data_IF_776642035342
#
_entry.id   IF_776642035342
#
_cell.length_a   1.000
_cell.length_b   1.000
_cell.length_c   1.000
_cell.angle_alpha   90.00
_cell.angle_beta   90.00
_cell.angle_gamma   90.00
#
_symmetry.space_group_name_H-M   'P 1'
#
loop_
_entity.id
_entity.type
_entity.pdbx_description
1 polymer ?
#
# COMPACT_ATOMS: atom_id res chain seq x y z
N UNK A 1 81.98 5.01 30.34
CA UNK A 1 80.34 5.97 31.20
C UNK A 1 79.52 5.75 29.89
N UNK A 2 78.60 5.07 29.98
CA UNK A 2 77.71 5.04 28.47
C UNK A 2 76.63 5.69 29.21
N UNK A 3 75.71 6.69 28.60
CA UNK A 3 74.40 7.47 29.04
C UNK A 3 73.30 6.87 28.29
N UNK A 4 72.25 5.93 29.13
CA UNK A 4 71.19 5.35 28.41
C UNK A 4 69.94 6.69 28.39
N UNK A 5 69.48 6.86 27.11
CA UNK A 5 68.95 7.88 26.93
C UNK A 5 67.64 6.79 26.97
N UNK A 6 66.42 7.18 27.77
CA UNK A 6 65.24 6.41 28.19
C UNK A 6 64.36 7.62 26.87
N UNK A 7 63.28 6.83 26.65
CA UNK A 7 62.38 7.68 25.27
C UNK A 7 61.45 7.44 25.99
N UNK A 8 60.55 8.19 26.50
CA UNK A 8 59.12 7.75 26.58
C UNK A 8 58.47 7.71 25.83
N UNK A 9 57.45 6.98 25.17
CA UNK A 9 56.18 6.67 24.71
C UNK A 9 55.07 7.79 25.06
N UNK A 10 54.54 8.73 24.53
CA UNK A 10 53.51 8.81 24.98
C UNK A 10 51.86 7.79 25.04
N UNK A 11 51.32 7.57 25.76
CA UNK A 11 50.16 6.41 25.51
C UNK A 11 48.97 7.90 25.12
N UNK A 12 48.72 7.54 23.76
CA UNK A 12 47.61 8.12 23.35
C UNK A 12 46.32 7.74 23.67
N UNK A 13 45.41 8.00 24.29
CA UNK A 13 44.06 8.17 25.07
C UNK A 13 42.79 7.98 23.51
N UNK A 14 43.10 6.79 23.35
CA UNK A 14 42.20 6.88 21.99
C UNK A 14 40.54 6.97 23.01
N UNK A 15 39.75 7.88 22.95
CA UNK A 15 38.48 8.35 23.62
C UNK A 15 37.90 7.79 21.91
N UNK A 16 37.35 6.57 22.70
CA UNK A 16 36.09 6.07 21.76
C UNK A 16 34.52 7.07 21.96
N UNK A 17 34.63 7.56 20.96
CA UNK A 17 33.25 8.80 20.47
C UNK A 17 31.82 7.33 20.57
N UNK A 18 31.91 7.35 21.94
CA UNK A 18 30.12 6.20 21.78
C UNK A 18 29.00 7.26 21.55
N UNK A 19 29.15 6.95 20.08
CA UNK A 19 27.85 7.27 19.27
C UNK A 19 26.71 7.00 20.35
N UNK A 20 26.09 8.52 20.84
CA UNK A 20 24.65 8.44 21.66
C UNK A 20 23.43 7.91 20.49
N UNK A 21 23.25 6.68 20.48
CA UNK A 21 22.56 5.68 20.13
C UNK A 21 21.26 6.46 20.61
N UNK A 22 20.62 7.39 20.13
CA UNK A 22 19.44 7.58 20.90
C UNK A 22 18.30 6.50 20.71
N UNK A 23 17.58 6.57 22.06
CA UNK A 23 16.41 5.18 22.06
C UNK A 23 15.72 5.58 20.93
N UNK A 24 15.59 4.14 20.80
CA UNK A 24 14.21 3.92 19.17
C UNK A 24 12.88 4.50 19.33
N UNK A 25 12.87 5.21 18.68
CA UNK A 25 11.40 6.06 18.76
C UNK A 25 9.94 5.43 19.22
N UNK A 26 9.40 6.06 19.56
CA UNK A 26 7.85 5.16 19.75
C UNK A 26 6.80 5.26 18.78
N UNK A 27 6.21 4.67 18.59
CA UNK A 27 5.37 4.59 17.43
C UNK A 27 4.44 5.91 17.50
N UNK A 28 4.26 6.52 18.33
CA UNK A 28 3.59 7.96 18.14
C UNK A 28 4.50 9.23 17.56
N UNK A 29 5.95 8.71 18.08
CA UNK A 29 6.73 9.75 17.18
C UNK A 29 7.42 9.32 16.02
N UNK A 30 7.46 8.52 15.08
CA UNK A 30 7.26 7.61 14.14
C UNK A 30 5.95 8.07 13.69
N UNK A 31 4.39 7.75 14.25
CA UNK A 31 3.50 8.45 12.85
C UNK A 31 3.38 9.92 13.00
N UNK A 32 3.97 10.78 13.67
CA UNK A 32 4.21 12.40 13.64
C UNK A 32 5.04 12.64 12.85
N UNK A 33 6.11 11.79 12.83
CA UNK A 33 7.41 12.38 11.44
C UNK A 33 6.90 11.98 10.00
N UNK A 34 5.88 10.75 10.06
CA UNK A 34 5.17 10.64 8.96
C UNK A 34 4.74 11.60 8.40
N UNK A 35 3.40 12.65 9.29
CA UNK A 35 2.39 13.34 9.41
C UNK A 35 3.12 14.98 8.95
N UNK A 36 4.12 15.11 9.46
CA UNK A 36 4.80 16.23 9.14
C UNK A 36 5.55 16.03 7.73
N UNK A 37 6.06 14.86 7.57
CA UNK A 37 6.98 14.54 6.21
C UNK A 37 5.89 14.68 4.62
N UNK A 38 4.67 14.13 5.77
CA UNK A 38 3.67 14.34 4.47
C UNK A 38 3.13 15.80 4.08
N UNK A 39 3.06 16.62 4.82
CA UNK A 39 2.60 17.82 4.58
C UNK A 39 1.16 18.07 4.01
N UNK A 40 0.49 17.35 4.85
CA UNK A 40 -1.02 17.19 3.98
C UNK A 40 -1.94 17.49 5.42
N UNK A 41 -2.87 18.24 5.48
CA UNK A 41 -3.79 18.37 6.31
C UNK A 41 -4.65 17.43 6.42
N UNK A 42 -4.53 16.91 8.05
CA UNK A 42 -5.11 15.46 8.36
C UNK A 42 -6.72 15.55 7.93
N UNK A 43 -7.40 14.85 7.61
CA UNK A 43 -9.02 14.73 7.44
C UNK A 43 -9.69 15.01 8.31
N UNK A 44 -10.84 15.09 8.94
CA UNK A 44 -11.79 15.44 10.36
C UNK A 44 -13.08 14.99 9.62
N UNK A 45 -13.48 13.71 9.82
CA UNK A 45 -13.04 12.81 10.59
C UNK A 45 -12.33 12.32 9.68
N UNK A 46 -11.28 10.99 10.19
CA UNK A 46 -9.94 10.19 9.23
C UNK A 46 -9.73 9.00 10.16
N UNK A 47 -9.80 8.34 8.83
CA UNK A 47 -9.20 6.77 9.37
C UNK A 47 -7.81 6.16 9.60
N UNK A 48 -6.79 7.74 9.50
CA UNK A 48 -5.49 7.33 10.08
C UNK A 48 -5.28 7.48 11.35
N UNK A 49 -5.65 6.51 11.67
CA UNK A 49 -5.77 6.44 13.74
C UNK A 49 -4.95 5.06 13.65
N UNK A 50 -4.26 5.08 14.91
CA UNK A 50 -3.81 3.78 15.56
C UNK A 50 -5.29 2.90 15.53
N UNK A 51 -5.03 1.19 15.16
CA UNK A 51 -6.20 0.59 15.48
C UNK A 51 -5.89 -0.55 16.57
N UNK A 52 -4.87 -1.07 16.86
CA UNK A 52 -4.52 -1.48 18.48
C UNK A 52 -3.25 -1.49 18.18
N UNK A 53 -2.78 -1.29 19.65
CA UNK A 53 -1.64 -1.28 20.13
C UNK A 53 -1.32 0.05 21.15
N UNK A 54 -0.21 0.24 22.05
CA UNK A 54 0.12 1.24 22.77
C UNK A 54 0.96 2.02 21.46
N UNK A 55 0.55 3.73 21.77
CA UNK A 55 1.06 4.29 21.03
C UNK A 55 2.71 5.01 21.39
N UNK A 56 2.88 4.57 22.80
CA UNK A 56 4.31 4.89 23.46
C UNK A 56 5.32 3.67 23.24
N UNK A 57 4.87 2.62 22.66
CA UNK A 57 5.68 1.59 22.39
C UNK A 57 7.04 1.66 21.31
N UNK A 58 8.24 1.65 22.26
CA UNK A 58 9.31 1.74 21.28
C UNK A 58 9.35 0.39 20.03
N UNK A 59 9.58 1.46 18.81
CA UNK A 59 9.48 0.83 17.68
C UNK A 59 10.76 -0.13 17.44
N UNK A 60 10.91 -1.53 17.13
CA UNK A 60 11.82 -2.32 16.55
C UNK A 60 12.54 -2.39 15.38
N UNK A 61 10.74 -2.57 14.63
CA UNK A 61 10.80 -2.63 13.02
C UNK A 61 9.60 -1.92 13.05
N UNK A 62 10.07 -1.90 11.31
CA UNK A 62 7.91 -1.30 10.71
C UNK A 62 7.89 -2.07 9.87
N UNK A 63 6.65 -2.95 9.87
CA UNK A 63 6.16 -3.79 8.56
C UNK A 63 5.55 -2.69 7.85
N UNK A 64 5.57 -2.45 6.65
CA UNK A 64 4.35 -1.76 5.41
C UNK A 64 3.88 -2.55 5.26
N UNK A 65 2.35 -2.49 5.00
CA UNK A 65 1.65 -3.29 4.28
C UNK A 65 0.54 -2.96 3.62
N UNK A 66 -0.35 -3.24 2.43
CA UNK A 66 -1.79 -3.05 1.99
C UNK A 66 -2.69 -3.35 3.51
N UNK A 67 -3.01 -4.82 3.38
CA UNK A 67 -3.74 -4.90 4.54
C UNK A 67 -3.38 -5.91 5.77
N UNK A 68 -3.19 -5.62 7.29
CA UNK A 68 -3.24 -6.53 7.81
C UNK A 68 -3.35 -7.63 8.04
N UNK A 69 -3.53 -8.51 7.25
CA UNK A 69 -4.35 -9.83 7.58
C UNK A 69 -3.35 -10.80 8.72
N UNK A 70 -3.74 -11.68 9.08
CA UNK A 70 -3.16 -12.35 10.00
C UNK A 70 -2.03 -13.15 9.88
N UNK A 71 -2.04 -13.45 8.52
CA UNK A 71 -0.83 -14.04 7.78
C UNK A 71 0.42 -13.11 7.81
N UNK A 72 0.31 -11.70 7.09
CA UNK A 72 1.20 -10.76 7.09
C UNK A 72 1.09 -9.85 8.32
N UNK A 73 0.60 -10.10 9.52
CA UNK A 73 1.03 -9.91 11.01
C UNK A 73 1.57 -11.27 11.70
N UNK A 74 1.64 -12.22 10.94
CA UNK A 74 2.47 -13.45 11.62
C UNK A 74 4.14 -13.06 10.75
N UNK A 75 4.28 -12.86 9.58
CA UNK A 75 5.44 -12.63 9.34
C UNK A 75 5.90 -11.11 9.74
N UNK A 76 5.58 -9.92 10.00
CA UNK A 76 5.86 -9.22 10.29
C UNK A 76 6.62 -9.69 11.90
N UNK A 77 5.83 -10.16 12.79
CA UNK A 77 6.55 -10.88 13.93
C UNK A 77 7.61 -11.60 13.57
N UNK A 78 7.87 -12.68 13.09
CA UNK A 78 8.96 -13.13 12.31
C UNK A 78 9.86 -12.40 12.39
N UNK A 79 10.17 -11.33 11.38
CA UNK A 79 10.89 -10.21 10.99
C UNK A 79 11.67 -9.49 12.54
N UNK A 80 10.49 -9.79 13.28
CA UNK A 80 10.74 -8.80 14.57
C UNK A 80 10.41 -7.29 14.63
N UNK A 81 9.29 -7.35 13.29
CA UNK A 81 9.03 -5.75 13.28
C UNK A 81 7.30 -5.75 14.45
N UNK A 82 7.12 -4.59 15.14
CA UNK A 82 6.32 -4.51 15.97
C UNK A 82 5.42 -3.22 15.40
N UNK A 83 5.93 -2.36 14.81
CA UNK A 83 4.64 -1.38 14.34
C UNK A 83 4.37 -1.85 12.92
N UNK A 84 3.30 -1.86 12.45
CA UNK A 84 2.65 -2.27 11.44
C UNK A 84 1.59 -1.60 10.68
N UNK A 85 2.24 -0.40 9.81
CA UNK A 85 1.88 0.67 9.03
C UNK A 85 0.72 0.31 7.84
N UNK A 86 -0.35 -0.40 7.84
CA UNK A 86 -1.27 -0.53 6.85
C UNK A 86 -2.06 0.55 6.07
N UNK A 87 -2.51 0.12 4.61
CA UNK A 87 -3.11 1.12 3.91
C UNK A 87 -4.84 0.65 4.43
N UNK A 88 -5.30 -0.90 4.36
CA UNK A 88 -6.65 -0.76 4.54
C UNK A 88 -7.04 -1.72 5.98
N UNK A 89 -8.15 -1.68 6.22
CA UNK A 89 -8.72 -1.51 7.55
C UNK A 89 -7.96 -2.93 8.17
N UNK A 90 -7.94 -2.80 9.27
CA UNK A 90 -7.58 -3.80 9.86
C UNK A 90 -8.39 -4.82 10.66
N UNK A 91 -9.95 -4.64 10.65
CA UNK A 91 -10.98 -5.27 11.51
C UNK A 91 -12.42 -5.24 10.29
N UNK A 92 -12.32 -5.49 9.09
CA UNK A 92 -13.18 -6.15 8.34
C UNK A 92 -14.56 -4.56 8.15
N UNK A 93 -14.13 -3.63 8.46
CA UNK A 93 -15.33 -2.41 7.88
C UNK A 93 -14.16 -1.22 7.83
N UNK A 94 -14.51 -0.58 6.79
CA UNK A 94 -14.08 0.50 5.90
C UNK A 94 -13.28 1.67 7.73
N UNK A 95 -14.25 1.87 8.58
CA UNK A 95 -13.79 2.46 9.88
C UNK A 95 -13.18 2.11 11.06
N UNK A 96 -13.29 0.55 10.55
CA UNK A 96 -12.36 -0.59 11.51
C UNK A 96 -13.26 -0.35 12.70
N UNK A 97 -14.96 -0.25 12.54
CA UNK A 97 -15.85 -0.47 13.53
C UNK A 97 -16.04 -2.04 14.16
N UNK A 98 -15.87 -2.39 15.15
CA UNK A 98 -16.08 -3.29 16.16
C UNK A 98 -17.34 -3.94 16.26
N UNK A 99 -18.26 -2.98 16.89
CA UNK A 99 -19.39 -3.06 17.72
C UNK A 99 -20.05 -4.30 17.20
N UNK A 100 -20.55 -4.66 15.95
CA UNK A 100 -21.43 -6.00 15.46
C UNK A 100 -20.32 -7.10 15.74
N UNK A 101 -19.21 -7.39 15.32
CA UNK A 101 -18.56 -8.68 15.90
C UNK A 101 -18.11 -8.67 17.33
N UNK A 102 -18.23 -7.60 18.10
CA UNK A 102 -17.69 -7.73 19.45
C UNK A 102 -19.06 -8.52 20.05
N UNK A 103 -20.46 -7.90 19.84
CA UNK A 103 -21.31 -8.59 20.34
C UNK A 103 -21.80 -9.34 20.29
N UNK A 104 -21.37 -10.32 18.70
CA UNK A 104 -21.57 -11.75 18.46
C UNK A 104 -20.71 -11.98 19.27
N UNK A 105 -19.52 -11.83 20.01
CA UNK A 105 -18.14 -12.81 20.29
C UNK A 105 -17.59 -13.34 18.91
N UNK A 106 -17.32 -13.06 18.02
CA UNK A 106 -16.86 -13.30 16.58
C UNK A 106 -15.45 -13.82 17.09
N UNK A 107 -15.04 -15.39 16.54
CA UNK A 107 -13.89 -16.10 16.73
C UNK A 107 -12.79 -15.84 15.78
N UNK A 108 -13.07 -15.20 14.73
CA UNK A 108 -12.24 -14.70 14.12
C UNK A 108 -11.68 -13.10 14.43
N UNK A 109 -12.68 -12.64 14.70
CA UNK A 109 -12.02 -10.93 15.42
C UNK A 109 -10.75 -11.20 16.66
N UNK A 110 -11.74 -12.27 17.77
CA UNK A 110 -10.41 -12.31 18.65
C UNK A 110 -9.51 -13.27 18.83
N UNK A 111 -9.30 -14.40 17.91
CA UNK A 111 -8.12 -14.70 17.65
C UNK A 111 -6.98 -13.70 16.58
N UNK A 112 -7.63 -12.84 16.36
CA UNK A 112 -6.45 -11.47 15.51
C UNK A 112 -6.74 -10.80 16.58
N UNK A 113 -7.26 -10.48 17.68
CA UNK A 113 -7.01 -9.25 18.70
C UNK A 113 -6.02 -9.84 19.51
N UNK A 114 -5.96 -10.81 19.50
CA UNK A 114 -4.94 -12.02 21.13
C UNK A 114 -4.19 -12.01 20.35
N UNK A 115 -3.82 -11.88 19.25
CA UNK A 115 -2.39 -12.44 18.68
C UNK A 115 -1.64 -11.01 18.43
N UNK A 116 -2.28 -10.34 18.26
CA UNK A 116 -2.17 -8.07 18.43
C UNK A 116 -1.64 -8.54 19.72
N UNK A 117 -1.98 -8.70 20.54
CA UNK A 117 -1.65 -8.52 22.00
C UNK A 117 -0.95 -9.53 22.49
N UNK A 118 -0.77 -10.34 22.61
CA UNK A 118 0.13 -12.15 22.75
C UNK A 118 1.90 -10.80 22.12
N UNK A 119 1.96 -10.87 21.23
CA UNK A 119 2.85 -10.05 20.10
C UNK A 119 3.27 -8.44 20.68
N UNK A 120 2.47 -7.85 21.44
CA UNK A 120 2.54 -6.21 21.47
C UNK A 120 2.72 -5.19 19.95
N UNK A 121 1.93 -5.82 19.17
CA UNK A 121 1.90 -4.60 17.92
C UNK A 121 1.25 -3.78 18.06
N UNK A 122 1.46 -2.90 17.63
CA UNK A 122 0.83 -1.29 17.18
C UNK A 122 0.35 -1.47 15.93
N UNK A 123 -0.59 -1.17 15.59
CA UNK A 123 -1.24 -1.41 14.07
C UNK A 123 -1.55 0.15 13.94
N UNK A 124 -0.92 0.92 12.90
CA UNK A 124 -1.84 2.17 12.51
C UNK A 124 -2.10 2.12 11.34
N UNK A 125 -3.27 2.73 10.68
CA UNK A 125 -3.64 2.60 9.38
C UNK A 125 -3.78 4.09 8.76
N UNK A 126 -3.17 3.98 7.23
CA UNK A 126 -2.43 5.18 6.24
C UNK A 126 -2.84 5.03 5.22
N UNK A 127 -4.18 5.87 5.15
CA UNK A 127 -4.96 5.46 3.72
C UNK A 127 -5.56 7.10 3.65
N UNK A 128 -5.75 7.93 3.99
CA UNK A 128 -6.30 9.17 3.60
C UNK A 128 -5.13 10.42 3.27
N UNK A 129 -4.46 10.27 4.26
CA UNK A 129 -3.35 11.16 4.09
C UNK A 129 -2.49 10.71 2.04
N UNK A 130 -2.18 9.41 2.08
CA UNK A 130 -1.63 9.13 0.98
C UNK A 130 -2.18 9.35 0.22
N UNK A 131 -3.66 9.37 -0.22
CA UNK A 131 -4.19 9.85 -1.18
C UNK A 131 -4.62 11.10 -1.31
N UNK A 132 -4.32 11.82 -0.04
CA UNK A 132 -4.76 13.39 0.00
C UNK A 132 -2.83 13.97 -0.78
N UNK A 133 -2.07 13.58 -0.80
CA UNK A 133 -1.00 14.22 -1.18
C UNK A 133 -0.64 14.34 -2.65
N UNK A 134 0.30 15.16 -3.26
CA UNK A 134 0.62 15.29 -4.70
C UNK A 134 1.93 15.38 -5.35
N UNK A 135 1.91 14.14 -6.05
CA UNK A 135 0.73 13.63 -6.23
C UNK A 135 0.25 12.46 -5.51
N UNK A 136 -1.07 11.69 -5.58
CA UNK A 136 -1.63 10.59 -5.15
C UNK A 136 -0.27 9.36 -4.87
N UNK A 137 0.22 9.34 -3.40
CA UNK A 137 0.97 8.34 -3.29
C UNK A 137 0.72 6.63 -3.94
N UNK A 138 -0.15 6.34 -3.04
CA UNK A 138 -1.00 5.19 -3.66
C UNK A 138 -1.01 5.13 -5.47
N UNK A 139 -1.88 5.88 -5.81
CA UNK A 139 -1.56 6.06 -7.57
C UNK A 139 -0.61 6.00 -8.03
N UNK A 140 0.28 6.89 -7.60
CA UNK A 140 1.53 7.21 -8.15
C UNK A 140 2.49 5.61 -8.11
N UNK A 141 2.59 5.08 -7.22
CA UNK A 141 3.21 3.71 -6.76
C UNK A 141 2.81 2.62 -8.12
N UNK A 142 1.48 2.45 -8.28
CA UNK A 142 0.52 1.57 -9.58
C UNK A 142 1.54 2.20 -10.64
N UNK A 143 1.32 3.31 -11.43
CA UNK A 143 1.71 3.94 -12.47
C UNK A 143 2.77 3.57 -12.42
N UNK A 144 3.69 4.34 -11.73
CA UNK A 144 5.08 3.47 -11.67
C UNK A 144 5.74 2.04 -11.51
N UNK A 145 4.84 1.83 -11.12
CA UNK A 145 5.03 0.06 -11.27
C UNK A 145 4.76 -0.75 -12.69
N UNK A 146 3.62 -0.16 -13.27
CA UNK A 146 3.57 -0.04 -14.37
C UNK A 146 4.75 0.39 -15.77
N UNK A 147 5.40 1.35 -15.20
CA UNK A 147 6.39 1.87 -16.11
C UNK A 147 5.12 2.99 -17.22
N UNK A 148 4.01 3.39 -16.45
CA UNK A 148 2.93 4.46 -17.23
C UNK A 148 3.27 6.03 -17.03
N UNK A 149 4.30 6.35 -16.22
CA UNK A 149 4.36 7.81 -15.82
C UNK A 149 4.35 8.54 -17.10
N UNK A 150 4.71 8.41 -18.18
CA UNK A 150 5.30 8.94 -19.42
C UNK A 150 3.99 8.81 -20.26
N UNK A 151 2.93 8.03 -19.72
CA UNK A 151 2.02 7.77 -20.61
C UNK A 151 0.50 8.45 -20.24
N UNK A 152 0.18 9.18 -18.89
CA UNK A 152 -0.78 10.31 -18.81
C UNK A 152 -0.84 10.84 -19.73
N UNK A 153 -2.57 10.83 -20.28
CA UNK A 153 -3.05 11.69 -21.00
C UNK A 153 -3.41 13.26 -20.44
N UNK A 154 -3.39 13.99 -20.64
CA UNK A 154 -3.53 15.35 -20.48
C UNK A 154 -2.96 16.02 -19.02
N UNK A 155 -2.29 15.26 -18.03
CA UNK A 155 -2.27 15.20 -16.56
C UNK A 155 -3.06 14.79 -15.93
N UNK A 156 -4.32 14.02 -16.31
CA UNK A 156 -5.13 12.79 -15.88
C UNK A 156 -4.52 11.90 -15.47
N UNK A 157 -3.93 11.43 -14.43
CA UNK A 157 -3.67 10.83 -13.72
C UNK A 157 -4.39 8.94 -13.80
N UNK A 158 -5.43 9.23 -14.31
CA UNK A 158 -6.48 8.04 -14.53
C UNK A 158 -6.72 7.89 -15.78
N UNK A 159 -6.24 8.66 -16.82
CA UNK A 159 -6.00 8.49 -18.14
C UNK A 159 -4.57 7.81 -19.08
N UNK A 160 -4.53 6.90 -19.75
CA UNK A 160 -3.54 6.72 -20.59
C UNK A 160 -3.63 6.40 -21.83
N UNK A 161 -2.93 6.75 -22.43
CA UNK A 161 -2.13 6.41 -23.70
C UNK A 161 -1.36 5.25 -23.78
N UNK A 162 -2.03 3.99 -24.21
CA UNK A 162 -0.68 2.90 -23.79
C UNK A 162 -0.29 2.56 -25.07
N UNK A 163 0.70 1.45 -25.39
CA UNK A 163 1.30 1.05 -26.91
C UNK A 163 -0.30 0.27 -27.09
N UNK A 164 -0.06 0.08 -28.87
CA UNK A 164 -1.51 -0.73 -29.30
C UNK A 164 -0.76 -2.24 -28.86
N UNK A 165 -1.82 -2.74 -27.98
CA UNK A 165 -2.35 -4.08 -27.55
C UNK A 165 -4.00 -4.85 -27.38
N UNK A 166 -3.59 -5.79 -27.48
CA UNK A 166 -5.31 -6.41 -26.87
C UNK A 166 -5.30 -6.78 -25.38
N UNK A 167 -6.98 -6.72 -25.30
CA UNK A 167 -6.93 -6.47 -23.89
C UNK A 167 -6.57 -7.98 -23.70
N UNK A 168 -6.23 -8.95 -23.48
CA UNK A 168 -5.65 -10.11 -23.39
C UNK A 168 -3.93 -10.34 -22.81
N UNK A 169 -3.63 -9.31 -23.56
CA UNK A 169 -2.42 -9.09 -23.88
C UNK A 169 -1.67 -7.71 -22.31
N UNK A 170 -2.99 -6.89 -22.66
CA UNK A 170 -2.60 -6.14 -21.62
C UNK A 170 -3.09 -6.49 -20.00
N UNK A 171 -3.97 -7.71 -19.81
CA UNK A 171 -4.25 -8.19 -18.69
C UNK A 171 -3.03 -8.74 -18.24
N UNK A 172 -2.00 -9.71 -19.06
CA UNK A 172 -1.32 -10.78 -18.41
C UNK A 172 -0.18 -9.76 -18.10
N UNK A 173 0.05 -8.34 -19.30
CA UNK A 173 1.01 -7.65 -18.80
C UNK A 173 0.98 -6.99 -17.30
N UNK A 174 -0.57 -6.58 -16.96
CA UNK A 174 -0.70 -5.43 -16.02
C UNK A 174 -0.56 -7.04 -14.70
N UNK A 175 -0.89 -8.34 -14.96
CA UNK A 175 -1.04 -9.42 -13.70
C UNK A 175 1.06 -9.36 -13.59
N UNK A 176 1.43 -9.30 -14.60
CA UNK A 176 2.91 -9.81 -14.68
C UNK A 176 3.54 -8.61 -13.48
N UNK A 177 3.32 -7.57 -14.28
CA UNK A 177 3.66 -5.86 -13.38
C UNK A 177 3.40 -5.87 -11.68
N UNK A 178 1.85 -6.11 -11.30
CA UNK A 178 1.41 -5.76 -10.45
C UNK A 178 1.70 -7.01 -9.29
N UNK A 179 1.96 -8.67 -9.70
CA UNK A 179 2.05 -10.00 -9.08
C UNK A 179 0.86 -10.48 -8.96
N UNK A 180 -0.25 -10.07 -9.55
CA UNK A 180 -1.62 -10.60 -9.07
C UNK A 180 -1.80 -12.00 -10.31
N UNK A 181 -2.04 -12.55 -9.15
CA UNK A 181 -2.24 -14.05 -9.49
C UNK A 181 -3.42 -14.04 -10.51
N UNK A 182 -4.07 -13.57 -10.75
CA UNK A 182 -5.15 -13.82 -11.95
C UNK A 182 -6.03 -12.35 -12.08
N UNK A 183 -6.70 -11.96 -13.15
CA UNK A 183 -6.75 -10.80 -13.31
C UNK A 183 -8.45 -11.13 -14.67
N UNK A 184 -9.62 -10.54 -13.96
CA UNK A 184 -10.82 -11.18 -14.29
C UNK A 184 -10.73 -9.98 -15.91
N UNK A 185 -11.61 -10.72 -17.45
CA UNK A 185 -11.40 -9.85 -18.07
C UNK A 185 -13.08 -9.74 -18.97
N UNK A 186 -13.35 -8.83 -18.74
CA UNK A 186 -14.99 -8.53 -19.71
C UNK A 186 -14.81 -7.91 -21.03
N UNK A 187 -15.54 -9.02 -22.25
CA UNK A 187 -15.08 -8.52 -23.70
C UNK A 187 -14.60 -8.72 -24.45
N UNK A 188 -14.28 -8.59 -25.98
CA UNK A 188 -12.83 -9.79 -26.23
C UNK A 188 -11.82 -9.54 -26.10
N UNK A 189 -11.36 -10.77 -25.57
CA UNK A 189 -9.89 -10.52 -25.15
C UNK A 189 -8.80 -10.23 -26.72
N UNK A 190 -9.58 -10.54 -27.87
CA UNK A 190 -8.35 -9.85 -29.04
C UNK A 190 -8.95 -8.64 -29.34
N UNK A 191 -9.59 -8.05 -29.07
CA UNK A 191 -10.06 -6.36 -29.14
C UNK A 191 -8.51 -5.39 -28.91
N UNK A 192 -8.63 -4.69 -29.97
CA UNK A 192 -6.95 -3.84 -29.96
C UNK A 192 -7.31 -2.73 -29.52
N UNK A 193 -6.59 -2.21 -28.69
CA UNK A 193 -6.70 -1.41 -27.21
C UNK A 193 -5.37 -0.11 -27.63
N UNK A 194 -5.99 1.65 -27.23
CA UNK A 194 -4.45 2.21 -27.34
C UNK A 194 -4.80 3.08 -26.06
N UNK A 195 -6.04 3.03 -25.36
CA UNK A 195 -6.17 3.74 -24.16
C UNK A 195 -6.91 3.46 -23.20
N UNK A 196 -6.11 3.81 -21.78
CA UNK A 196 -6.79 3.03 -20.61
C UNK A 196 -7.44 4.35 -19.81
N UNK A 197 -8.33 4.26 -19.21
CA UNK A 197 -8.87 4.54 -17.68
C UNK A 197 -8.34 3.01 -16.65
N UNK A 198 -7.79 3.61 -15.69
CA UNK A 198 -7.29 3.01 -14.65
C UNK A 198 -7.60 4.07 -13.01
N UNK A 199 -8.68 2.96 -11.95
CA UNK A 199 -9.39 3.65 -10.75
C UNK A 199 -8.40 2.57 -10.04
N UNK A 200 -7.63 2.64 -9.03
CA UNK A 200 -6.93 1.44 -7.92
C UNK A 200 -8.02 1.76 -6.59
N UNK A 201 -7.99 0.50 -6.03
CA UNK A 201 -9.04 0.07 -5.23
C UNK A 201 -10.32 0.06 -5.02
N UNK A 202 -11.38 0.43 -4.28
CA UNK A 202 -12.76 0.61 -4.13
C UNK A 202 -13.02 2.69 -4.59
N UNK A 203 -12.92 2.97 -5.61
CA UNK A 203 -13.52 3.84 -5.71
C UNK A 203 -15.01 3.88 -5.88
N UNK A 204 -15.88 3.05 -5.74
CA UNK A 204 -17.08 3.56 -6.47
C UNK A 204 -17.97 3.52 -7.53
N UNK A 205 -19.02 3.12 -7.70
CA UNK A 205 -19.60 3.76 -8.93
C UNK A 205 -19.62 5.02 -9.82
N UNK A 206 -19.61 5.85 -9.09
CA UNK A 206 -19.73 7.36 -9.36
C UNK A 206 -18.44 7.84 -10.02
N UNK A 207 -17.41 7.52 -8.95
CA UNK A 207 -15.88 7.75 -9.55
C UNK A 207 -15.39 7.25 -10.75
N UNK A 208 -15.77 5.99 -10.52
CA UNK A 208 -15.48 5.01 -12.05
C UNK A 208 -16.37 5.81 -13.27
N UNK A 209 -17.46 5.75 -12.96
CA UNK A 209 -18.36 6.28 -14.63
C UNK A 209 -17.89 7.50 -14.64
N UNK A 210 -17.06 8.72 -13.80
CA UNK A 210 -17.12 10.08 -14.06
C UNK A 210 -16.06 9.57 -14.24
N UNK A 211 -14.51 9.15 -14.41
CA UNK A 211 -13.47 8.89 -14.89
C UNK A 211 -13.44 8.09 -16.38
N UNK A 212 -14.47 6.88 -16.64
CA UNK A 212 -14.82 6.57 -17.90
C UNK A 212 -14.95 7.36 -19.12
N UNK A 213 -16.24 8.27 -18.35
CA UNK A 213 -17.10 9.82 -19.29
C UNK A 213 -16.02 10.25 -19.58
N UNK A 214 -15.13 10.95 -18.97
CA UNK A 214 -13.67 12.04 -18.98
C UNK A 214 -12.81 11.22 -20.24
N UNK A 215 -11.98 9.90 -19.76
CA UNK A 215 -11.20 9.60 -20.34
C UNK A 215 -11.86 8.93 -21.94
N UNK A 216 -13.20 8.59 -21.68
CA UNK A 216 -13.68 7.90 -22.94
C UNK A 216 -12.32 7.18 -23.55
N UNK A 217 -11.99 5.60 -22.71
CA UNK A 217 -11.12 4.71 -23.07
C UNK A 217 -11.76 3.45 -24.22
N UNK A 218 -10.68 2.90 -24.75
CA UNK A 218 -11.02 1.44 -25.12
C UNK A 218 -11.35 0.86 -24.06
N UNK A 219 -10.40 0.60 -23.19
CA UNK A 219 -10.13 -0.30 -21.92
C UNK A 219 -10.44 0.19 -20.60
N UNK A 220 -11.15 -0.14 -19.74
CA UNK A 220 -11.32 -0.13 -18.26
C UNK A 220 -10.40 -1.09 -17.58
N UNK A 221 -9.82 -0.09 -16.65
CA UNK A 221 -8.84 -1.37 -16.08
C UNK A 221 -9.44 -0.71 -14.79
N UNK A 222 -9.71 -1.39 -13.75
CA UNK A 222 -10.37 -1.16 -12.10
C UNK A 222 -9.63 -2.29 -11.21
N UNK A 223 -9.46 -1.68 -9.85
CA UNK A 223 -9.44 -2.54 -8.78
C UNK A 223 -10.21 -3.44 -8.48
N UNK A 224 -11.57 -3.45 -7.84
CA UNK A 224 -12.91 -3.86 -7.85
C UNK A 224 -13.91 -2.60 -7.78
N UNK A 225 -14.98 -3.56 -8.05
CA UNK A 225 -16.17 -2.73 -7.45
C UNK A 225 -17.32 -3.58 -7.36
N UNK A 226 -18.73 -3.28 -6.80
CA UNK A 226 -20.01 -4.01 -6.91
C UNK A 226 -20.28 -4.68 -8.37
N UNK A 227 -20.47 -5.82 -8.67
CA UNK A 227 -20.64 -6.31 -9.95
C UNK A 227 -22.09 -5.50 -10.22
N UNK A 228 -22.66 -5.36 -9.85
CA UNK A 228 -24.35 -4.90 -10.10
C UNK A 228 -24.51 -3.12 -10.37
N UNK A 229 -23.04 -2.90 -10.42
CA UNK A 229 -22.67 -1.57 -10.72
C UNK A 229 -21.42 -0.73 -11.49
N UNK A 230 -20.35 -0.90 -11.26
CA UNK A 230 -19.11 -0.67 -12.43
C UNK A 230 -19.11 -1.68 -13.01
N UNK A 231 -19.37 -2.70 -12.85
CA UNK A 231 -18.74 -3.94 -13.92
C UNK A 231 -20.02 -3.76 -14.58
N UNK A 232 -21.45 -3.77 -14.34
CA UNK A 232 -22.47 -4.51 -15.06
C UNK A 232 -22.69 -2.89 -16.27
N UNK A 233 -22.11 -1.40 -15.78
CA UNK A 233 -22.27 -0.63 -16.24
C UNK A 233 -21.37 -0.83 -17.61
N UNK A 234 -19.98 -1.16 -17.23
CA UNK A 234 -19.18 -1.42 -18.40
C UNK A 234 -19.64 -2.35 -19.65
N UNK A 235 -20.24 -3.74 -18.80
CA UNK A 235 -20.43 -4.74 -19.72
C UNK A 235 -21.52 -4.07 -20.58
N UNK A 236 -22.33 -2.89 -20.16
CA UNK A 236 -23.11 -2.82 -20.87
C UNK A 236 -23.07 -1.77 -22.05
N UNK A 237 -22.07 -0.65 -21.68
CA UNK A 237 -20.57 0.06 -22.17
C UNK A 237 -20.17 -0.68 -23.58
N UNK A 238 -19.63 -2.03 -23.31
CA UNK A 238 -19.26 -2.91 -24.16
C UNK A 238 -20.21 -3.32 -25.03
N UNK A 239 -21.54 -3.73 -24.74
CA UNK A 239 -22.37 -4.25 -25.29
C UNK A 239 -22.78 -3.40 -26.76
N UNK A 240 -22.78 -1.74 -26.03
CA UNK A 240 -23.16 -1.03 -26.95
C UNK A 240 -22.25 -0.78 -27.77
N UNK A 241 -21.23 -1.22 -27.95
CA UNK A 241 -19.80 -0.61 -28.69
C UNK A 241 -18.66 0.87 -28.30
N UNK A 242 -19.00 1.19 -27.34
CA UNK A 242 -18.75 1.93 -26.53
C UNK A 242 -17.34 2.24 -25.75
N UNK A 243 -17.05 1.17 -25.42
CA UNK A 243 -15.70 0.49 -24.65
C UNK A 243 -15.21 -1.22 -25.32
N UNK A 244 -14.05 -1.66 -25.34
CA UNK A 244 -13.74 -2.18 -26.47
C UNK A 244 -13.70 -3.54 -24.86
N UNK A 245 -13.04 -3.61 -23.46
CA UNK A 245 -13.02 -4.64 -22.98
C UNK A 245 -12.55 -3.64 -21.39
N UNK A 246 -12.95 -4.62 -20.20
CA UNK A 246 -12.56 -4.11 -18.48
C UNK A 246 -11.59 -5.46 -18.44
N UNK A 247 -10.67 -4.65 -17.64
CA UNK A 247 -10.02 -5.44 -16.67
C UNK A 247 -10.06 -5.33 -14.96
N UNK A 248 -10.45 -6.22 -14.61
CA UNK A 248 -10.62 -6.29 -13.17
C UNK A 248 -9.24 -6.77 -11.82
N UNK A 249 -8.41 -6.00 -11.57
CA UNK A 249 -7.35 -6.38 -11.00
C UNK A 249 -7.45 -7.30 -9.36
N UNK A 250 -8.38 -6.51 -8.97
CA UNK A 250 -8.68 -6.95 -7.16
C UNK A 250 -8.09 -6.04 -6.85
N UNK A 251 -8.42 -5.59 -5.63
CA UNK A 251 -8.11 -4.00 -4.34
C UNK A 251 -6.73 -4.52 -4.46
N UNK A 252 -6.22 -5.99 -3.72
CA UNK A 252 -4.50 -5.97 -3.59
C UNK A 252 -3.73 -5.53 -4.46
N UNK A 253 -4.06 -5.82 -5.87
CA UNK A 253 -3.34 -5.76 -6.80
C UNK A 253 -2.86 -4.19 -7.14
N UNK A 254 -4.34 -3.74 -7.37
CA UNK A 254 -4.59 -2.42 -7.88
C UNK A 254 -4.10 -0.76 -6.92
N UNK A 255 -3.32 -1.46 -5.57
CA UNK A 255 -3.37 -0.76 -4.49
C UNK A 255 -1.66 -1.14 -3.63
N UNK A 256 -1.66 -2.10 -3.73
CA UNK A 256 0.00 -2.53 -3.07
C UNK A 256 1.16 -2.02 -3.53
N UNK A 257 1.18 -1.73 -4.65
CA UNK A 257 2.50 -1.26 -5.16
C UNK A 257 2.68 -0.17 -4.78
N UNK A 258 1.58 1.21 -4.44
CA UNK A 258 1.35 2.40 -3.55
C UNK A 258 2.25 2.25 -2.24
N UNK A 259 1.71 0.86 -1.23
CA UNK A 259 2.37 0.71 0.07
C UNK A 259 4.06 0.39 -0.48
N UNK A 260 4.19 -0.08 -1.30
CA UNK A 260 5.79 -1.19 -1.47
C UNK A 260 6.50 0.66 -1.59
N UNK A 261 5.72 1.63 -2.69
CA UNK A 261 6.67 3.16 -2.53
C UNK A 261 6.80 3.72 -1.35
N UNK A 262 5.41 3.66 -0.53
CA UNK A 262 5.29 3.98 0.75
C UNK A 262 6.79 3.78 1.73
N UNK A 263 6.59 2.63 1.52
CA UNK A 263 8.15 1.44 2.08
C UNK A 263 9.44 2.59 1.86
N UNK A 264 9.49 2.78 0.63
CA UNK A 264 10.60 3.05 0.24
C UNK A 264 10.80 4.69 0.84
N UNK A 265 9.73 5.69 0.79
CA UNK A 265 9.35 7.08 1.31
C UNK A 265 9.90 6.74 2.60
N UNK A 266 9.25 6.13 3.28
CA UNK A 266 9.04 6.13 4.44
C UNK A 266 11.18 5.82 5.51
N UNK A 267 11.63 5.25 4.83
CA UNK A 267 13.40 4.80 5.07
C UNK A 267 14.22 6.07 5.60
N UNK A 268 14.23 7.18 4.86
CA UNK A 268 15.15 8.57 5.43
C UNK A 268 13.87 9.04 6.29
N UNK A 269 12.84 9.10 6.34
CA UNK A 269 12.29 9.51 7.40
C UNK A 269 12.36 9.24 9.25
N UNK A 270 12.56 7.65 8.69
CA UNK A 270 13.15 7.19 10.44
C UNK A 270 14.41 6.55 10.49
N UNK A 271 15.04 7.30 10.29
CA UNK A 271 16.55 6.54 10.20
C UNK A 271 17.22 6.15 11.33
N UNK A 272 17.74 5.14 11.26
CA UNK A 272 18.08 3.92 12.14
C UNK A 272 16.62 3.14 13.08
N UNK A 273 15.82 2.79 11.81
CA UNK A 273 14.64 2.15 12.24
C UNK A 273 14.48 1.32 10.92
N UNK A 274 14.01 -0.24 10.70
CA UNK A 274 14.37 -1.25 9.78
C UNK A 274 12.75 -1.11 9.22
N UNK A 275 12.63 -0.63 8.28
CA UNK A 275 11.80 -0.78 7.56
C UNK A 275 11.17 -1.93 6.41
N UNK A 276 10.47 -2.66 6.36
CA UNK A 276 10.34 -3.57 5.37
C UNK A 276 8.66 -3.57 5.12
N UNK A 277 8.61 -3.69 3.52
CA UNK A 277 7.61 -3.74 2.65
C UNK A 277 7.17 -5.64 2.70
N UNK A 278 5.68 -5.44 3.60
CA UNK A 278 4.89 -7.08 4.19
C UNK A 278 3.98 -7.22 2.90
N UNK A 279 4.61 -7.75 1.65
CA UNK A 279 3.18 -7.74 0.55
C UNK A 279 2.08 -8.82 1.06
N UNK A 280 0.47 -7.77 0.84
CA UNK A 280 -0.47 -8.78 1.47
C UNK A 280 -0.63 -10.16 0.33
N UNK A 281 -0.57 -11.11 0.66
CA UNK A 281 -0.99 -12.44 -0.04
C UNK A 281 -2.27 -12.37 -1.07
N UNK A 282 -2.60 -12.96 -2.13
CA UNK A 282 -3.77 -12.84 -2.89
C UNK A 282 -4.42 -13.46 -2.31
N UNK A 283 -5.46 -13.77 -1.73
CA UNK A 283 -6.31 -14.86 -0.94
C UNK A 283 -6.52 -15.94 -1.74
N UNK A 284 -6.89 -15.34 -3.12
CA UNK A 284 -7.29 -17.06 -4.01
C UNK A 284 -6.68 -17.58 -5.14
N UNK A 285 -7.27 -18.58 -5.15
CA UNK A 285 -6.68 -19.46 -5.75
C UNK A 285 -7.75 -20.13 -6.97
N UNK A 286 -7.64 -19.97 -8.53
CA UNK A 286 -8.45 -20.41 -9.65
C UNK A 286 -8.24 -22.45 -9.65
N UNK A 287 -9.30 -22.40 -9.83
CA UNK A 287 -9.79 -24.12 -10.12
C UNK A 287 -9.39 -24.31 -11.59
N UNK A 288 -8.88 -24.55 -12.03
CA UNK A 288 -8.54 -25.00 -13.63
C UNK A 288 -9.37 -25.88 -14.54
#
# INVERSE_FOLDING_TARGET
>A
MKKLLRIAVPLSLLASAASAQGSAPTAGEVIARIRDRAGVEARNPTVDTFKAGDSAARVRGIAVTMMATLDVLKRAVERGDNLVITHEPTFYSHRDTLGVLESENDEVLAVKKKYISDHKLVIWRFHDTPHAMKPDMIRAGIIHALDWDSRIRNGDAEVFDIPRTTVRALAAQLAGRLGARAVRISGDPLAVVRSAVLTEGFPGFAANRHAIQRGSPDVVIIGEDHEWETIEYVADAISAGQIDGMIVLGHIASEQAGMAEFARWLRPVVPGVRVDFVPTRDPFTFSR
#
